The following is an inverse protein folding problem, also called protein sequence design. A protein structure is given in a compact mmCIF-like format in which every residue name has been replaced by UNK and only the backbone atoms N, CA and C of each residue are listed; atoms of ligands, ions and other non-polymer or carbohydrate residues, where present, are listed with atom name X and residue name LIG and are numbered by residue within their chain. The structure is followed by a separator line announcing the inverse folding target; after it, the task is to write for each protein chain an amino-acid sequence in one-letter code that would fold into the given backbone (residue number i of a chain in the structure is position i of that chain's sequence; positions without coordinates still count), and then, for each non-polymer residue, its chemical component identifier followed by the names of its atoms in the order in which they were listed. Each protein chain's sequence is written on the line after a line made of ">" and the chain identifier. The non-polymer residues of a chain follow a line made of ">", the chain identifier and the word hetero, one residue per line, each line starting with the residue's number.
data_IF_932178446549
#
_entry.id   IF_932178446549
#
_cell.length_a   1.000
_cell.length_b   1.000
_cell.length_c   1.000
_cell.angle_alpha   90.00
_cell.angle_beta   90.00
_cell.angle_gamma   90.00
#
_symmetry.space_group_name_H-M   'P 1'
#
loop_
_entity.id
_entity.type
_entity.pdbx_description
1 polymer ?
#
# COMPACT_ATOMS: atom_id res chain seq x y z
N UNK A 1 4.43 9.07 -7.37
CA UNK A 1 3.54 7.98 -6.76
C UNK A 1 3.08 7.34 -8.19
N UNK A 2 2.57 5.58 -8.12
CA UNK A 2 2.38 5.43 -9.03
C UNK A 2 1.39 4.84 -8.69
N UNK A 3 -0.41 4.37 -9.40
CA UNK A 3 -1.33 3.86 -8.97
C UNK A 3 -1.46 2.69 -10.27
N UNK A 4 -2.24 1.91 -10.03
CA UNK A 4 -3.08 0.70 -10.41
C UNK A 4 -3.82 -0.15 -9.80
N UNK A 5 -4.31 -0.95 -11.04
CA UNK A 5 -5.07 -2.14 -10.32
C UNK A 5 -4.50 -3.44 -9.89
N UNK A 6 -4.15 -4.47 -8.59
CA UNK A 6 -3.97 -5.68 -8.43
C UNK A 6 -4.09 -6.44 -8.71
N UNK A 7 -5.36 -6.73 -9.69
CA UNK A 7 -5.78 -7.49 -10.29
C UNK A 7 -5.05 -7.81 -12.04
N UNK A 8 -4.15 -6.21 -12.27
CA UNK A 8 -4.20 -6.08 -13.45
C UNK A 8 -2.22 -5.87 -13.47
N UNK A 9 -1.75 -6.38 -12.48
CA UNK A 9 -0.03 -5.96 -12.47
C UNK A 9 0.79 -6.40 -13.54
N UNK A 10 0.31 -6.86 -14.66
CA UNK A 10 0.78 -7.71 -15.89
C UNK A 10 0.96 -6.15 -16.73
N UNK A 11 -0.14 -5.01 -16.62
CA UNK A 11 -0.22 -3.71 -17.00
C UNK A 11 0.59 -3.04 -16.12
N UNK A 12 1.40 -2.98 -15.02
CA UNK A 12 2.53 -2.19 -14.97
C UNK A 12 4.03 -2.46 -15.01
N UNK A 13 4.33 -2.82 -16.01
CA UNK A 13 5.59 -3.76 -16.26
C UNK A 13 7.05 -2.73 -15.99
N UNK A 14 7.12 -1.56 -15.71
CA UNK A 14 7.81 -0.71 -14.57
C UNK A 14 8.32 -0.83 -12.93
N UNK A 15 7.72 -1.74 -12.56
CA UNK A 15 7.23 -2.11 -11.53
C UNK A 15 7.99 -3.14 -11.27
N UNK A 16 9.22 -3.03 -10.25
CA UNK A 16 9.81 -4.56 -10.07
C UNK A 16 9.18 -5.52 -9.50
N UNK A 17 10.02 -6.45 -10.12
CA UNK A 17 9.27 -7.99 -9.82
C UNK A 17 8.97 -8.66 -8.32
N UNK A 18 10.17 -7.83 -7.69
CA UNK A 18 9.73 -8.25 -6.26
C UNK A 18 8.58 -7.48 -5.31
N UNK A 19 8.62 -6.29 -6.25
CA UNK A 19 7.37 -5.50 -5.70
C UNK A 19 6.02 -6.43 -5.76
N UNK A 20 5.72 -6.77 -7.23
CA UNK A 20 4.90 -7.69 -7.58
C UNK A 20 4.40 -8.45 -7.00
N UNK A 21 5.54 -9.80 -6.53
CA UNK A 21 5.36 -10.38 -5.67
C UNK A 21 5.07 -10.28 -4.35
N UNK A 22 5.46 -9.51 -3.82
CA UNK A 22 5.21 -8.37 -2.24
C UNK A 22 3.86 -8.35 -2.67
N UNK A 23 3.26 -7.86 -3.26
CA UNK A 23 1.78 -7.60 -3.57
C UNK A 23 1.16 -8.79 -3.61
N UNK A 24 1.27 -9.87 -4.09
CA UNK A 24 0.27 -10.90 -4.07
C UNK A 24 0.27 -11.61 -3.24
N UNK A 25 1.92 -11.81 -2.33
CA UNK A 25 1.96 -12.53 -1.09
C UNK A 25 1.26 -11.32 0.22
N UNK A 26 0.40 -10.35 0.09
CA UNK A 26 0.52 -9.47 1.27
C UNK A 26 -1.24 -9.32 0.74
N UNK A 27 -1.19 -9.60 -0.62
CA UNK A 27 -3.27 -9.54 -0.56
C UNK A 27 -3.83 -11.32 0.03
N UNK A 28 -2.65 -12.06 -0.57
CA UNK A 28 -3.29 -13.86 0.26
C UNK A 28 -3.58 -13.52 1.59
N UNK A 29 -2.37 -12.94 2.20
CA UNK A 29 -2.44 -12.77 3.98
C UNK A 29 -3.85 -11.97 4.25
N UNK A 30 -4.03 -10.86 3.72
CA UNK A 30 -4.89 -9.80 4.18
C UNK A 30 -6.56 -10.54 3.79
N UNK A 31 -6.42 -11.89 3.01
CA UNK A 31 -7.48 -12.54 2.97
C UNK A 31 -8.09 -13.48 3.98
N UNK A 32 -6.77 -13.77 4.90
CA UNK A 32 -7.65 -14.55 6.13
C UNK A 32 -6.87 -14.25 7.31
N UNK A 33 -6.14 -13.04 7.24
CA UNK A 33 -5.70 -12.30 8.13
C UNK A 33 -6.48 -11.14 9.25
N UNK A 34 -6.81 -11.30 10.68
CA UNK A 34 -7.06 -10.04 11.18
C UNK A 34 -6.06 -8.13 10.87
N UNK A 35 -6.37 -7.43 11.00
CA UNK A 35 -5.70 -6.33 11.46
C UNK A 35 -4.29 -6.51 12.53
N UNK A 36 -3.27 -5.99 11.64
CA UNK A 36 -2.19 -6.66 12.22
C UNK A 36 -0.98 -6.12 11.19
N UNK A 37 0.77 -6.28 12.13
CA UNK A 37 1.96 -6.65 11.28
C UNK A 37 2.12 -7.75 11.03
N UNK A 38 2.11 -8.27 9.77
CA UNK A 38 2.71 -9.46 9.10
C UNK A 38 4.24 -9.29 8.27
N UNK A 39 5.09 -9.47 8.77
CA UNK A 39 6.73 -10.16 7.94
C UNK A 39 6.48 -10.94 6.64
N UNK A 40 6.74 -9.72 5.53
CA UNK A 40 6.77 -10.57 4.39
C UNK A 40 8.16 -11.55 3.89
N UNK A 41 7.92 -12.23 2.63
CA UNK A 41 8.96 -12.84 1.81
C UNK A 41 10.31 -12.40 1.94
N UNK A 42 10.23 -10.84 1.72
CA UNK A 42 11.47 -10.53 0.90
C UNK A 42 11.90 -9.56 2.60
N UNK A 43 13.27 -9.52 3.10
CA UNK A 43 14.09 -9.38 3.70
C UNK A 43 13.69 -7.72 4.20
N UNK A 44 13.22 -7.01 5.71
CA UNK A 44 13.06 -6.06 6.23
C UNK A 44 11.97 -5.24 5.32
N UNK A 45 11.07 -6.28 4.74
CA UNK A 45 9.23 -5.84 4.08
C UNK A 45 8.53 -6.62 5.13
N UNK A 46 6.89 -5.64 4.88
CA UNK A 46 6.11 -6.17 6.09
C UNK A 46 4.72 -5.67 5.86
N UNK A 47 3.83 -6.32 5.82
CA UNK A 47 2.32 -5.54 5.40
C UNK A 47 1.95 -5.52 6.93
N UNK A 48 1.30 -4.55 6.95
CA UNK A 48 0.39 -3.79 8.11
C UNK A 48 -1.70 -3.02 7.37
N UNK A 49 -2.19 -4.65 8.11
CA UNK A 49 -3.68 -4.76 8.00
C UNK A 49 -4.01 -3.39 8.60
N UNK A 50 -5.00 -2.66 8.03
CA UNK A 50 -5.62 -1.85 9.29
C UNK A 50 -6.77 -1.79 8.23
N UNK A 51 -7.98 -1.51 9.63
CA UNK A 51 -9.41 -1.41 9.53
C UNK A 51 -9.78 0.58 9.48
N UNK A 52 -10.26 1.24 9.56
CA UNK A 52 -10.47 2.77 10.12
C UNK A 52 -11.55 3.16 8.81
N UNK A 53 -12.34 4.09 9.25
CA UNK A 53 -12.70 5.29 9.03
C UNK A 53 -12.04 6.23 7.88
N UNK A 54 -12.64 6.85 7.13
CA UNK A 54 -11.91 7.97 6.28
C UNK A 54 -12.17 8.99 6.73
N UNK A 55 -11.14 10.03 7.28
CA UNK A 55 -11.36 11.25 7.60
C UNK A 55 -11.17 12.55 6.41
N UNK A 56 -11.72 13.80 6.59
CA UNK A 56 -11.68 15.03 5.66
C UNK A 56 -10.04 14.82 5.38
N UNK A 57 -9.97 15.65 4.39
CA UNK A 57 -8.38 16.02 4.12
C UNK A 57 -8.11 17.35 4.63
N UNK A 58 -8.94 17.93 5.13
CA UNK A 58 -8.56 19.27 5.76
C UNK A 58 -7.93 18.64 7.20
N UNK A 59 -8.11 17.91 8.01
CA UNK A 59 -8.00 17.28 9.38
C UNK A 59 -6.57 16.15 9.31
N UNK A 60 -6.01 16.01 8.02
CA UNK A 60 -4.86 14.90 7.89
C UNK A 60 -3.62 16.09 7.15
N UNK A 61 -2.57 15.73 8.05
CA UNK A 61 -1.12 15.96 7.63
C UNK A 61 -0.51 15.03 6.59
N UNK A 62 0.11 16.04 5.80
CA UNK A 62 0.83 15.01 4.14
C UNK A 62 1.62 14.27 5.09
N UNK A 63 2.43 12.68 5.22
CA UNK A 63 3.76 12.27 5.59
C UNK A 63 4.51 11.68 4.35
N UNK A 64 5.88 11.49 4.32
CA UNK A 64 6.85 11.37 3.56
C UNK A 64 7.88 9.93 4.16
N UNK A 65 8.27 9.27 4.37
CA UNK A 65 9.24 8.70 4.37
C UNK A 65 10.83 8.01 3.13
N UNK A 66 11.61 8.42 3.99
CA UNK A 66 13.13 7.95 3.45
C UNK A 66 13.65 6.78 3.64
N UNK A 67 13.16 5.53 4.59
CA UNK A 67 13.57 4.31 4.55
C UNK A 67 12.67 3.37 3.72
N UNK A 68 11.58 3.61 3.87
CA UNK A 68 10.12 3.09 3.22
C UNK A 68 9.93 3.13 2.08
N UNK A 69 9.42 2.13 1.22
CA UNK A 69 8.72 2.47 0.01
C UNK A 69 7.09 1.92 0.35
N UNK A 70 5.78 2.67 0.61
CA UNK A 70 4.53 2.90 0.89
C UNK A 70 4.07 1.89 -0.79
N UNK A 71 3.60 1.11 -0.20
CA UNK A 71 2.58 -0.06 -1.43
C UNK A 71 1.33 0.16 -0.25
N UNK A 72 0.47 0.90 -0.51
CA UNK A 72 -1.21 1.06 -0.25
C UNK A 72 -1.87 0.79 -1.04
N UNK A 73 -3.08 -0.49 -0.45
CA UNK A 73 -3.68 -1.21 -1.09
C UNK A 73 -5.18 -1.64 -0.50
N UNK A 74 -6.30 -0.82 -1.14
CA UNK A 74 -7.71 -1.02 -1.19
C UNK A 74 -8.11 -2.43 -1.21
N UNK A 75 -8.28 -2.38 0.65
CA UNK A 75 -9.04 -3.99 0.89
C UNK A 75 -10.66 -4.29 0.43
N UNK A 76 -11.07 -3.18 0.75
CA UNK A 76 -12.22 -3.07 0.53
C UNK A 76 -13.09 -1.58 0.89
N UNK A 77 -13.90 -1.00 0.16
CA UNK A 77 -14.69 0.17 0.43
C UNK A 77 -13.78 1.57 -0.27
N UNK A 78 -13.36 2.29 0.35
CA UNK A 78 -13.51 3.46 -0.80
C UNK A 78 -12.43 4.47 0.14
N UNK A 79 -11.82 5.39 -0.69
CA UNK A 79 -10.73 5.92 0.13
C UNK A 79 -9.93 7.08 -1.11
N UNK A 80 -9.74 8.55 -0.73
CA UNK A 80 -9.21 9.40 -1.03
C UNK A 80 -7.75 9.37 -0.38
N UNK A 81 -7.00 9.46 -1.39
CA UNK A 81 -5.30 9.63 -1.39
C UNK A 81 -4.86 11.03 -1.73
N UNK A 82 -4.60 12.26 -1.33
CA UNK A 82 -3.82 13.05 -1.48
C UNK A 82 -2.45 13.39 -1.93
N UNK A 83 -1.64 13.44 -3.14
CA UNK A 83 -0.29 13.41 -3.10
C UNK A 83 0.29 14.78 -4.10
N UNK A 84 1.40 14.74 -3.31
CA UNK A 84 2.28 16.04 -3.89
C UNK A 84 3.33 15.26 -4.30
N UNK A 85 4.21 16.16 -5.46
CA UNK A 85 5.97 16.44 -5.72
C UNK A 85 6.23 17.22 -5.24
N UNK A 86 5.71 18.33 -4.38
CA UNK A 86 6.37 19.42 -4.23
C UNK A 86 6.68 19.28 -2.40
N UNK A 87 7.79 19.82 -1.81
CA UNK A 87 7.42 19.85 -0.47
C UNK A 87 7.72 21.61 -0.17
N UNK A 88 6.41 22.02 0.01
CA UNK A 88 6.54 22.95 0.40
C UNK A 88 6.61 23.61 1.93
#
# INVERSE_FOLDING_TARGET
>A
MLYGNIEQLTLLPYVNHIIKKLIIEAVKIAEDQPAGRYELSFPESFLMISEGETHSSLNRKAELHKKYIDVQILLSGYEEIGYSNKID
#
